data_IF_926741856387
#
_entry.id   IF_926741856387
#
_cell.length_a   1.000
_cell.length_b   1.000
_cell.length_c   1.000
_cell.angle_alpha   90.00
_cell.angle_beta   90.00
_cell.angle_gamma   90.00
#
_symmetry.space_group_name_H-M   'P 1'
#
loop_
_entity.id
_entity.type
_entity.pdbx_description
1 polymer ?
#
# COMPACT_ATOMS: atom_id res chain seq x y z
N UNK A 1 -5.10 15.18 6.74
CA UNK A 1 -5.44 15.71 5.18
C UNK A 1 -4.76 15.18 4.04
N UNK A 2 -3.74 14.29 4.21
CA UNK A 2 -2.34 13.58 2.97
C UNK A 2 -2.52 12.34 2.01
N UNK A 3 -4.18 11.79 2.57
CA UNK A 3 -4.41 11.27 1.65
C UNK A 3 -4.57 11.03 0.06
N UNK A 4 -5.10 12.34 -0.28
CA UNK A 4 -5.74 12.39 -1.76
C UNK A 4 -4.94 13.19 -2.67
N UNK A 5 -4.08 13.71 -2.04
CA UNK A 5 -2.70 14.76 -2.68
C UNK A 5 -2.25 13.47 -3.02
N UNK A 6 -1.74 13.01 -2.24
CA UNK A 6 -0.84 11.56 -2.54
C UNK A 6 -1.22 10.84 -3.50
N UNK A 7 -2.92 10.26 -3.72
CA UNK A 7 -3.37 9.65 -4.31
C UNK A 7 -3.35 10.34 -6.04
N UNK A 8 -3.39 11.62 -6.06
CA UNK A 8 -3.37 12.11 -7.87
C UNK A 8 -1.78 12.21 -7.96
N UNK A 9 -0.83 11.93 -7.02
CA UNK A 9 0.46 12.06 -7.87
C UNK A 9 0.98 10.78 -8.41
N UNK A 10 0.07 9.97 -8.12
CA UNK A 10 0.03 8.84 -8.65
C UNK A 10 -1.19 8.19 -9.37
N UNK A 11 -1.62 9.25 -10.11
CA UNK A 11 -2.67 8.67 -11.05
C UNK A 11 -2.50 9.45 -12.52
N UNK A 12 -2.54 9.07 -13.58
CA UNK A 12 -2.40 9.72 -14.84
C UNK A 12 -3.89 10.16 -15.25
N UNK A 13 -3.57 11.11 -16.38
CA UNK A 13 -4.82 11.83 -16.79
C UNK A 13 -6.42 10.81 -17.04
N UNK A 14 -5.62 9.33 -17.43
CA UNK A 14 -6.73 8.33 -17.67
C UNK A 14 -6.95 7.64 -16.41
N UNK A 15 -6.66 8.12 -14.91
CA UNK A 15 -7.10 7.75 -13.89
C UNK A 15 -6.01 6.36 -13.78
N UNK A 16 -5.46 5.84 -14.51
CA UNK A 16 -4.78 4.78 -14.30
C UNK A 16 -3.32 5.01 -13.17
N UNK A 17 -3.50 4.41 -12.15
CA UNK A 17 -1.83 4.57 -11.19
C UNK A 17 -0.77 4.53 -12.50
N UNK A 18 0.32 5.36 -12.18
CA UNK A 18 1.19 5.27 -13.00
C UNK A 18 2.38 4.62 -12.86
N UNK A 19 2.57 3.93 -13.93
CA UNK A 19 3.70 2.83 -13.90
C UNK A 19 3.22 1.77 -12.80
N UNK A 20 1.64 1.54 -12.58
CA UNK A 20 1.28 0.67 -12.23
C UNK A 20 0.78 -0.88 -12.98
N UNK A 21 0.57 -2.15 -12.60
CA UNK A 21 0.29 -2.97 -13.04
C UNK A 21 -0.89 -3.21 -13.41
N UNK A 22 -1.69 -3.54 -14.56
CA UNK A 22 -3.54 -3.44 -14.81
C UNK A 22 -4.52 -3.57 -14.31
N UNK A 23 -3.79 -5.35 -13.43
CA UNK A 23 -5.12 -6.12 -12.64
C UNK A 23 -4.67 -5.14 -10.59
N UNK A 24 -5.11 -4.19 -10.86
CA UNK A 24 -6.06 -3.15 -9.67
C UNK A 24 -7.39 -3.67 -8.84
N UNK A 25 -7.61 -4.96 -8.60
CA UNK A 25 -8.53 -5.33 -8.05
C UNK A 25 -8.05 -5.89 -6.79
N UNK A 26 -9.06 -5.71 -5.66
CA UNK A 26 -8.90 -5.59 -4.24
C UNK A 26 -8.04 -7.07 -4.05
N UNK A 27 -8.58 -8.19 -4.52
CA UNK A 27 -8.00 -9.82 -4.11
C UNK A 27 -6.24 -9.40 -5.03
N UNK A 28 -6.22 -9.36 -6.13
CA UNK A 28 -4.69 -9.13 -6.51
C UNK A 28 -4.01 -8.12 -5.99
N UNK A 29 -4.11 -6.75 -5.36
CA UNK A 29 -3.42 -6.32 -4.17
C UNK A 29 -2.78 -7.29 -3.15
N UNK A 30 -4.09 -7.60 -2.50
CA UNK A 30 -4.07 -8.16 -1.08
C UNK A 30 -2.88 -9.34 -1.57
N UNK A 31 -3.01 -10.05 -2.46
CA UNK A 31 -2.04 -11.25 -3.25
C UNK A 31 -0.56 -10.52 -2.82
N UNK A 32 -0.67 -9.90 -4.11
CA UNK A 32 0.68 -8.82 -3.82
C UNK A 32 1.30 -8.63 -2.50
N UNK A 33 0.57 -7.79 -1.76
CA UNK A 33 0.74 -7.61 -0.64
C UNK A 33 1.57 -8.89 -0.08
N UNK A 34 0.29 -10.03 0.06
CA UNK A 34 1.23 -10.98 1.18
C UNK A 34 2.56 -11.41 0.49
N UNK A 35 2.95 -11.34 -0.68
CA UNK A 35 3.93 -12.12 -1.13
C UNK A 35 4.88 -10.85 -1.03
N UNK A 36 5.08 -9.82 -0.14
CA UNK A 36 5.69 -8.98 -0.23
C UNK A 36 6.15 -8.11 -1.56
N UNK A 37 5.32 -7.81 -1.87
CA UNK A 37 5.05 -7.16 -2.91
C UNK A 37 3.89 -5.45 -3.18
N UNK A 38 4.80 -4.39 -3.91
CA UNK A 38 3.97 -3.35 -3.60
C UNK A 38 2.56 -3.80 -4.53
N UNK A 39 1.24 -3.30 -3.43
CA UNK A 39 0.19 -3.64 -4.32
C UNK A 39 -0.10 -2.81 -5.23
N UNK A 40 0.51 -1.74 -5.90
CA UNK A 40 0.23 -1.24 -7.06
C UNK A 40 1.39 -1.08 -8.50
N UNK A 41 2.67 -1.62 -7.64
CA UNK A 41 3.79 -1.67 -8.88
C UNK A 41 3.92 -3.24 -9.15
N UNK A 42 3.71 -4.17 -8.49
CA UNK A 42 3.65 -5.33 -8.60
C UNK A 42 5.49 -5.24 -8.11
N UNK A 43 6.47 -4.87 -7.35
CA UNK A 43 7.96 -4.21 -7.22
C UNK A 43 8.03 -4.76 -5.72
N UNK A 44 8.62 -5.80 -5.67
CA UNK A 44 9.32 -5.92 -3.86
C UNK A 44 9.15 -5.02 -3.31
N UNK A 45 9.10 -5.03 -2.08
CA UNK A 45 9.02 -4.15 -0.55
C UNK A 45 10.08 -5.07 0.22
N UNK A 46 11.22 -3.55 0.45
CA UNK A 46 12.49 -3.60 0.58
C UNK A 46 12.51 -3.35 2.09
N UNK A 47 12.89 -3.71 3.20
CA UNK A 47 13.70 -3.30 4.55
C UNK A 47 13.72 -1.83 4.33
N UNK A 48 13.13 -0.87 4.53
CA UNK A 48 13.32 0.70 4.55
C UNK A 48 13.79 1.31 6.07
N UNK A 49 13.63 0.79 7.05
CA UNK A 49 13.97 0.80 8.55
C UNK A 49 14.79 -0.09 9.42
N UNK A 50 15.29 0.10 10.67
CA UNK A 50 15.49 -0.91 11.38
C UNK A 50 14.66 -1.76 12.06
N UNK A 51 14.79 -2.92 12.72
CA UNK A 51 14.31 -3.72 13.37
C UNK A 51 13.78 -3.40 14.66
N UNK A 52 11.85 -3.51 14.91
CA UNK A 52 11.75 -2.99 15.99
C UNK A 52 11.47 -4.32 17.18
N UNK A 53 11.83 -3.83 18.47
CA UNK A 53 11.86 -4.99 18.83
C UNK A 53 10.58 -4.53 20.49
N UNK A 54 9.26 -4.75 20.51
CA UNK A 54 8.44 -4.00 21.15
C UNK A 54 8.24 -5.46 22.65
N UNK A 55 8.53 -4.71 23.79
CA UNK A 55 8.54 -5.48 24.41
C UNK A 55 7.68 -7.08 25.33
N UNK A 56 6.28 -6.59 24.49
CA UNK A 56 5.70 -8.00 24.29
C UNK A 56 4.56 -8.09 23.39
N UNK A 57 5.56 -8.19 21.73
CA UNK A 57 5.49 -8.28 21.13
C UNK A 57 5.97 -8.89 19.81
N UNK A 58 5.29 -9.27 18.81
CA UNK A 58 6.41 -9.71 17.22
C UNK A 58 7.75 -8.48 16.87
N UNK A 59 8.34 -9.13 16.66
CA UNK A 59 9.58 -7.98 16.13
C UNK A 59 8.64 -7.60 14.64
N UNK A 60 9.56 -6.68 14.14
CA UNK A 60 8.68 -5.97 12.95
C UNK A 60 9.75 -4.96 12.50
N UNK A 61 9.66 -4.92 10.96
CA UNK A 61 10.31 -3.68 10.25
C UNK A 61 9.20 -3.17 9.48
N UNK A 62 9.67 -1.46 8.93
CA UNK A 62 8.82 -1.33 7.85
C UNK A 62 9.64 -1.44 6.70
N UNK A 63 8.61 -1.86 5.47
CA UNK A 63 9.32 -2.13 4.05
C UNK A 63 8.45 -0.77 2.94
N UNK A 64 9.72 -0.73 2.37
CA UNK A 64 8.92 0.11 1.23
C UNK A 64 8.68 -0.41 -0.13
N UNK A 65 8.06 0.24 -1.18
CA UNK A 65 7.83 -0.30 -2.64
C UNK A 65 9.79 0.26 -3.29
N UNK A 66 10.22 -0.83 -3.63
CA UNK A 66 11.27 -0.19 -4.94
C UNK A 66 11.07 0.75 -6.03
N UNK A 67 10.09 1.05 -6.40
CA UNK A 67 9.05 1.95 -7.44
C UNK A 67 10.04 3.23 -6.97
N UNK A 68 11.13 4.25 -7.49
CA UNK A 68 11.34 5.61 -7.08
C UNK A 68 10.81 6.41 -6.81
N UNK A 69 9.57 6.42 -7.00
CA UNK A 69 8.34 7.39 -7.05
C UNK A 69 7.49 7.17 -5.96
N UNK A 70 7.41 5.94 -5.53
CA UNK A 70 6.44 5.19 -4.72
C UNK A 70 6.75 5.31 -3.51
N UNK A 71 5.91 5.83 -2.82
CA UNK A 71 6.07 5.68 -1.31
C UNK A 71 5.33 5.14 -0.38
N UNK A 72 4.76 4.06 -0.43
CA UNK A 72 3.57 2.72 -0.42
C UNK A 72 4.81 2.32 0.61
N UNK A 73 4.09 2.04 2.10
CA UNK A 73 5.46 1.20 2.99
C UNK A 73 4.13 0.26 3.35
N UNK A 74 4.90 -0.83 4.35
CA UNK A 74 3.91 -1.72 5.10
C UNK A 74 5.01 -2.48 6.11
N UNK A 75 4.50 -3.06 7.11
CA UNK A 75 4.83 -3.60 8.14
C UNK A 75 5.27 -5.17 7.64
N UNK A 76 6.43 -5.51 8.14
CA UNK A 76 7.01 -6.64 8.00
C UNK A 76 7.51 -7.48 9.16
N UNK A 77 6.57 -8.25 9.91
CA UNK A 77 6.75 -9.15 10.86
C UNK A 77 8.03 -10.08 10.61
N UNK A 78 8.60 -10.71 12.08
CA UNK A 78 9.97 -11.09 11.91
C UNK A 78 9.71 -12.68 11.25
N UNK A 79 8.55 -13.05 11.26
CA UNK A 79 8.41 -14.39 10.19
C UNK A 79 8.17 -14.46 8.55
N UNK A 80 8.28 -13.50 8.52
CA UNK A 80 8.04 -12.85 6.58
C UNK A 80 6.81 -13.19 6.38
N UNK A 81 5.91 -13.48 6.96
CA UNK A 81 4.60 -14.17 6.75
C UNK A 81 3.46 -13.46 6.68
N UNK A 82 3.54 -11.98 7.12
CA UNK A 82 2.57 -11.53 7.11
C UNK A 82 3.06 -9.91 6.91
N UNK A 83 2.33 -9.37 5.19
CA UNK A 83 3.06 -8.03 5.30
C UNK A 83 1.85 -6.77 5.96
N UNK A 84 1.71 -6.19 6.25
CA UNK A 84 0.15 -5.05 6.65
C UNK A 84 0.77 -3.63 5.80
N UNK A 85 0.02 -3.13 4.83
CA UNK A 85 0.17 -1.69 5.24
C UNK A 85 0.13 -0.84 6.40
N UNK A 86 0.75 0.28 6.69
CA UNK A 86 0.52 1.12 7.24
C UNK A 86 -0.61 1.54 7.34
N UNK A 87 -1.11 2.26 8.04
CA UNK A 87 -2.64 3.12 8.15
C UNK A 87 -2.79 3.90 7.27
N UNK A 88 -1.87 4.60 6.69
CA UNK A 88 -1.82 5.63 6.02
C UNK A 88 -2.45 5.20 4.36
N UNK A 89 -2.14 4.17 3.75
CA UNK A 89 -2.15 3.23 2.82
C UNK A 89 -3.04 2.06 2.98
N UNK A 90 -3.78 1.21 4.04
CA UNK A 90 -4.81 0.69 4.05
C UNK A 90 -6.01 1.00 3.30
N UNK A 91 -6.58 2.30 2.59
CA UNK A 91 -7.77 2.12 2.17
C UNK A 91 -7.16 1.88 0.76
N UNK A 92 -5.62 1.19 0.08
CA UNK A 92 -5.86 0.70 -0.82
C UNK A 92 -6.12 -0.94 -1.12
N UNK A 93 -6.44 -1.11 0.05
CA UNK A 93 -7.01 -2.63 0.13
C UNK A 93 -8.76 -2.61 0.24
N UNK A 94 -9.11 -1.54 0.43
CA UNK A 94 -10.50 -0.79 0.91
C UNK A 94 -11.10 -1.20 -0.89
N UNK A 95 -10.64 -0.08 -1.38
CA UNK A 95 -11.09 0.20 -2.89
C UNK A 95 -11.31 -0.92 -3.71
N UNK A 96 -12.93 -1.06 -3.86
CA UNK A 96 -12.96 -1.44 -5.41
C UNK A 96 -12.52 -3.01 -5.70
N UNK A 97 -13.50 -3.82 -5.99
CA UNK A 97 -13.27 -5.40 -6.47
C UNK A 97 -13.05 -5.29 -8.33
N UNK A 98 -13.73 -4.09 -8.67
CA UNK A 98 -13.85 -3.65 -9.95
C UNK A 98 -12.14 -3.63 -10.80
N UNK A 99 -10.84 -3.87 -10.32
CA UNK A 99 -9.70 -3.39 -10.58
C UNK A 99 -9.74 -2.19 -11.73
N UNK A 100 -10.39 -0.76 -11.56
CA UNK A 100 -10.08 0.45 -11.81
C UNK A 100 -10.54 1.22 -10.80
N UNK A 101 -9.20 1.52 -10.09
CA UNK A 101 -9.23 2.44 -9.21
C UNK A 101 -10.47 4.06 -8.97
N UNK A 102 -11.41 3.44 -8.76
CA UNK A 102 -12.37 4.68 -8.74
C UNK A 102 -12.24 5.47 -7.39
N UNK A 103 -12.62 6.38 -6.92
CA UNK A 103 -12.44 7.45 -6.30
C UNK A 103 -13.47 6.80 -4.32
N UNK A 104 -12.53 6.64 -3.48
CA UNK A 104 -13.55 6.07 -2.29
C UNK A 104 -14.01 7.62 -1.77
N UNK A 105 -15.34 7.94 -1.86
CA UNK A 105 -16.10 9.52 -0.92
C UNK A 105 -16.34 9.35 0.00
N UNK A 106 -15.09 9.78 1.21
CA UNK A 106 -15.06 9.59 2.68
C UNK A 106 -16.35 10.79 3.07
N UNK A 107 -17.50 10.23 3.81
CA UNK A 107 -18.08 11.27 4.31
C UNK A 107 -16.90 12.53 5.22
N UNK A 108 -17.40 13.82 4.89
CA UNK A 108 -16.86 14.60 6.02
C UNK A 108 -17.44 14.09 6.99
N UNK A 109 -16.15 14.11 8.04
CA UNK A 109 -16.18 14.28 9.80
C UNK A 109 -16.20 15.88 9.62
N UNK A 110 -17.36 16.43 9.85
CA UNK A 110 -17.76 17.72 10.83
C UNK A 110 -16.76 18.39 11.69
N UNK A 111 -16.09 19.28 11.65
CA UNK A 111 -14.89 19.61 12.57
C UNK A 111 -16.56 20.78 13.11
#
# INVERSE_FOLDING_TARGET
>A
MANLDMLNRFKSKSRKWVDGVEDQTRSSREQRLNEGRCPIHDKPMLQSDVWYRPRNGQRYTFVSCMHPKCRIEAICSSTYDKFTLVPEWRFLLEQNEEGIGDVVPFKRVAQ
#
